data_IF_550126402503
#
_entry.id   IF_550126402503
#
_cell.length_a   1.000
_cell.length_b   1.000
_cell.length_c   1.000
_cell.angle_alpha   90.00
_cell.angle_beta   90.00
_cell.angle_gamma   90.00
#
_symmetry.space_group_name_H-M   'P 1'
#
loop_
_entity.id
_entity.type
_entity.pdbx_description
1 polymer ?
#
# COMPACT_ATOMS: atom_id res chain seq x y z
N UNK A 1 32.55 30.72 -10.15
CA UNK A 1 32.53 29.87 -9.41
C UNK A 1 33.37 29.18 -9.72
N UNK A 2 34.75 28.35 -9.40
CA UNK A 2 35.18 27.31 -9.98
C UNK A 2 35.24 25.94 -9.06
N UNK A 3 34.47 25.20 -9.92
CA UNK A 3 33.56 23.62 -10.16
C UNK A 3 35.58 22.92 -9.51
N UNK A 4 35.80 22.90 -8.51
CA UNK A 4 36.69 21.99 -8.03
C UNK A 4 36.33 20.30 -8.28
N UNK A 5 36.44 19.89 -9.09
CA UNK A 5 36.24 18.24 -9.06
C UNK A 5 36.79 17.52 -7.64
N UNK A 6 36.10 16.92 -7.25
CA UNK A 6 36.38 16.46 -5.72
C UNK A 6 36.67 15.29 -6.37
N UNK A 7 37.97 14.52 -6.05
CA UNK A 7 38.17 13.35 -6.38
C UNK A 7 38.59 12.42 -5.00
N UNK A 8 38.65 11.41 -4.99
CA UNK A 8 38.83 10.29 -3.99
C UNK A 8 40.08 9.99 -3.27
N UNK A 9 40.63 10.24 -2.61
CA UNK A 9 41.77 10.37 -2.12
C UNK A 9 42.16 9.31 -2.27
N UNK A 10 41.99 8.00 -1.67
CA UNK A 10 42.43 6.63 -1.69
C UNK A 10 42.28 5.95 -2.98
N UNK A 11 41.65 6.28 -4.06
CA UNK A 11 41.35 5.51 -5.21
C UNK A 11 41.69 6.71 -6.85
N UNK A 12 41.66 7.61 -6.49
CA UNK A 12 41.89 8.82 -7.64
C UNK A 12 40.40 8.61 -8.79
N UNK A 13 39.50 8.24 -8.33
CA UNK A 13 38.53 8.50 -8.98
C UNK A 13 37.66 9.74 -9.15
N UNK A 14 36.97 10.19 -10.09
CA UNK A 14 36.45 11.24 -10.21
C UNK A 14 35.32 11.23 -9.25
N UNK A 15 34.86 11.51 -8.06
CA UNK A 15 33.79 11.54 -7.80
C UNK A 15 32.31 11.95 -8.41
N UNK A 16 32.30 12.06 -9.65
CA UNK A 16 31.33 13.05 -10.51
C UNK A 16 30.70 12.02 -11.31
N UNK A 17 30.81 10.60 -11.43
CA UNK A 17 30.51 9.49 -12.50
C UNK A 17 29.46 8.49 -11.80
N UNK A 18 28.72 8.60 -10.79
CA UNK A 18 28.44 7.79 -9.78
C UNK A 18 27.13 8.06 -9.27
N UNK A 19 26.79 9.25 -9.34
CA UNK A 19 25.58 9.51 -9.10
C UNK A 19 24.68 9.11 -10.06
N UNK A 20 23.20 8.00 -9.93
CA UNK A 20 22.39 8.42 -10.47
C UNK A 20 21.45 9.38 -10.63
N UNK A 21 21.31 10.13 -12.49
CA UNK A 21 20.87 11.39 -12.57
C UNK A 21 19.36 11.24 -11.71
N UNK A 22 19.28 11.97 -11.40
CA UNK A 22 17.97 12.29 -10.80
C UNK A 22 17.35 12.17 -12.46
N UNK A 23 16.82 10.64 -12.27
CA UNK A 23 15.85 10.18 -13.78
C UNK A 23 14.76 11.19 -13.27
N UNK A 24 13.87 11.71 -14.06
CA UNK A 24 12.82 12.68 -13.87
C UNK A 24 11.92 11.80 -13.37
N UNK A 25 11.60 12.28 -12.14
CA UNK A 25 10.40 11.74 -11.62
C UNK A 25 9.39 12.47 -11.61
N UNK A 26 8.90 11.72 -13.03
CA UNK A 26 7.60 12.51 -13.45
C UNK A 26 6.53 12.40 -12.68
N UNK A 27 5.62 13.46 -11.92
CA UNK A 27 4.84 13.13 -11.17
C UNK A 27 3.10 12.79 -11.87
N UNK A 28 2.60 11.98 -11.60
CA UNK A 28 1.37 11.42 -12.25
C UNK A 28 -0.04 12.82 -12.32
N UNK A 29 -0.18 13.40 -13.32
CA UNK A 29 -1.17 14.25 -13.52
C UNK A 29 -2.49 14.72 -13.14
N UNK A 30 -2.58 13.21 -12.55
CA UNK A 30 -3.90 12.84 -11.47
C UNK A 30 -3.93 12.95 -10.15
N UNK A 31 -2.75 12.09 -9.41
CA UNK A 31 -2.38 12.16 -8.11
C UNK A 31 -1.38 13.13 -7.60
N UNK A 32 -0.38 13.54 -8.45
CA UNK A 32 1.01 13.90 -8.30
C UNK A 32 1.77 12.86 -7.69
N UNK A 33 1.80 11.71 -7.52
CA UNK A 33 2.51 10.74 -6.87
C UNK A 33 3.59 10.57 -7.76
N UNK A 34 4.64 10.03 -7.45
CA UNK A 34 6.26 10.08 -8.49
C UNK A 34 5.95 8.85 -9.30
N UNK A 35 5.93 8.98 -10.35
CA UNK A 35 5.82 7.68 -11.67
C UNK A 35 7.28 7.54 -12.35
N UNK A 36 7.47 5.91 -12.36
CA UNK A 36 8.44 5.44 -13.51
C UNK A 36 7.83 5.58 -14.81
N UNK A 37 8.28 6.03 -15.85
CA UNK A 37 7.70 6.41 -16.77
C UNK A 37 7.54 4.95 -17.98
N UNK A 38 8.15 4.04 -17.29
CA UNK A 38 8.32 2.76 -17.91
C UNK A 38 6.95 1.97 -17.73
N UNK A 39 6.38 2.40 -16.54
CA UNK A 39 4.79 1.75 -16.18
C UNK A 39 3.55 2.62 -17.24
N UNK A 40 2.60 1.80 -18.06
CA UNK A 40 1.38 1.95 -18.14
C UNK A 40 0.54 2.41 -17.72
N UNK A 41 0.92 2.58 -16.30
CA UNK A 41 -0.68 2.97 -15.35
C UNK A 41 0.51 3.67 -14.49
N UNK A 42 -0.36 4.84 -13.16
CA UNK A 42 -0.10 5.01 -12.55
C UNK A 42 -0.33 3.72 -10.84
N UNK A 43 0.24 3.52 -10.35
CA UNK A 43 0.53 2.18 -9.30
C UNK A 43 -0.63 3.05 -7.88
N UNK A 44 -0.08 4.61 -7.76
CA UNK A 44 -0.54 5.50 -6.60
C UNK A 44 -2.34 5.89 -6.63
N UNK A 45 -2.72 5.57 -8.33
CA UNK A 45 -4.03 6.17 -8.50
C UNK A 45 -4.90 5.00 -8.97
N UNK A 46 -4.18 4.79 -10.05
CA UNK A 46 -4.48 3.22 -10.95
C UNK A 46 -4.72 4.04 -12.70
N UNK A 47 -4.76 5.44 -12.78
CA UNK A 47 -4.82 5.78 -13.95
C UNK A 47 -3.86 4.93 -15.09
N UNK A 48 -4.51 4.76 -15.93
CA UNK A 48 -3.82 4.59 -17.10
C UNK A 48 -3.99 5.15 -18.04
N UNK A 49 -2.43 5.22 -18.53
CA UNK A 49 -1.95 6.14 -19.57
C UNK A 49 -2.20 5.54 -21.33
N UNK A 50 -1.91 4.35 -20.79
CA UNK A 50 -1.92 3.71 -22.32
C UNK A 50 -3.40 3.37 -22.37
N UNK A 51 -4.12 4.24 -23.39
CA UNK A 51 -5.53 4.34 -23.78
C UNK A 51 -5.59 3.15 -24.94
N UNK A 52 -6.68 2.26 -24.91
CA UNK A 52 -7.04 1.37 -26.06
C UNK A 52 -6.27 0.27 -26.29
N UNK A 53 -5.22 0.19 -25.57
CA UNK A 53 -4.82 -1.08 -25.78
C UNK A 53 -5.12 -2.29 -25.00
N UNK A 54 -5.52 -1.90 -23.62
CA UNK A 54 -6.18 -2.89 -22.72
C UNK A 54 -7.55 -3.09 -23.02
N UNK A 55 -7.88 -4.31 -22.40
CA UNK A 55 -9.16 -4.99 -22.10
C UNK A 55 -9.67 -5.10 -20.98
N UNK A 56 -11.05 -5.10 -20.22
CA UNK A 56 -11.29 -4.93 -19.19
C UNK A 56 -11.41 -6.58 -18.42
N UNK A 57 -11.08 -6.38 -17.23
CA UNK A 57 -10.82 -7.62 -16.87
C UNK A 57 -12.21 -8.53 -16.58
N UNK A 58 -13.33 -7.75 -16.36
CA UNK A 58 -14.70 -8.17 -16.11
C UNK A 58 -15.41 -8.67 -18.18
N UNK A 59 -14.85 -7.28 -18.77
CA UNK A 59 -15.43 -7.30 -20.19
C UNK A 59 -14.43 -7.23 -20.98
N UNK A 60 -14.25 -8.63 -21.19
CA UNK A 60 -13.24 -8.42 -22.46
C UNK A 60 -13.23 -7.58 -24.40
N UNK A 61 -14.66 -7.18 -24.44
CA UNK A 61 -15.12 -6.56 -25.08
C UNK A 61 -14.68 -5.45 -25.14
N UNK A 62 -15.08 -4.93 -23.63
CA UNK A 62 -14.68 -3.10 -23.47
C UNK A 62 -13.25 -2.75 -23.52
N UNK A 63 -13.44 -1.82 -23.63
CA UNK A 63 -11.75 -1.25 -23.34
C UNK A 63 -11.77 -0.48 -22.04
N UNK A 64 -10.58 -0.96 -21.37
CA UNK A 64 -10.09 -0.62 -20.34
C UNK A 64 -9.49 0.84 -19.82
N UNK A 65 -10.20 1.44 -18.70
CA UNK A 65 -10.06 3.19 -19.00
C UNK A 65 -9.09 3.08 -17.25
N UNK A 66 -8.61 1.87 -16.63
CA UNK A 66 -8.02 2.29 -15.40
C UNK A 66 -7.70 1.03 -14.98
N UNK A 67 -6.93 1.03 -13.82
CA UNK A 67 -6.54 -0.45 -12.85
C UNK A 67 -6.94 0.24 -11.50
N UNK A 68 -7.24 -1.11 -10.70
CA UNK A 68 -7.56 -0.66 -9.55
C UNK A 68 -6.43 -1.08 -8.45
N UNK A 69 -6.23 -0.07 -7.81
CA UNK A 69 -4.98 0.41 -6.91
C UNK A 69 -4.78 -0.72 -5.70
N UNK A 70 -5.84 -1.68 -5.56
CA UNK A 70 -5.73 -3.09 -4.38
C UNK A 70 -4.74 -3.98 -5.70
N UNK A 71 -6.06 -4.50 -6.23
CA UNK A 71 -5.89 -5.98 -7.22
C UNK A 71 -4.94 -5.72 -8.55
N UNK A 72 -4.62 -4.56 -8.76
CA UNK A 72 -4.02 -4.31 -10.04
C UNK A 72 -4.15 -4.76 -11.09
N UNK A 73 -5.55 -4.55 -11.47
CA UNK A 73 -5.99 -5.55 -12.63
C UNK A 73 -6.75 -4.42 -13.22
N UNK A 74 -6.90 -4.43 -14.69
CA UNK A 74 -7.34 -3.59 -15.37
C UNK A 74 -9.19 -3.92 -15.57
N UNK A 75 -9.81 -2.38 -15.81
CA UNK A 75 -11.69 -2.20 -15.90
C UNK A 75 -11.66 -1.30 -16.56
N UNK A 76 -12.85 -1.09 -17.15
CA UNK A 76 -13.75 -0.30 -17.87
C UNK A 76 -14.42 0.37 -16.99
N UNK A 77 -14.74 1.72 -17.65
CA UNK A 77 -15.28 2.51 -16.67
C UNK A 77 -16.78 2.42 -15.38
N UNK A 78 -17.07 1.25 -16.28
CA UNK A 78 -18.56 0.72 -15.89
C UNK A 78 -18.13 -0.35 -14.33
N UNK A 79 -16.82 -0.33 -14.67
CA UNK A 79 -16.52 -1.44 -13.53
C UNK A 79 -15.61 -0.99 -12.43
N UNK A 80 -15.11 0.14 -12.80
CA UNK A 80 -14.10 0.99 -11.58
C UNK A 80 -15.02 2.00 -11.27
N UNK A 81 -14.62 2.11 -9.83
CA UNK A 81 -15.44 3.27 -8.90
C UNK A 81 -14.48 4.16 -8.23
N UNK A 82 -14.50 5.65 -8.26
CA UNK A 82 -13.69 6.23 -7.72
C UNK A 82 -13.27 7.11 -6.57
N UNK A 83 -12.81 6.87 -5.47
CA UNK A 83 -12.62 7.15 -4.28
C UNK A 83 -11.60 8.12 -3.82
N UNK A 84 -11.37 9.21 -2.84
CA UNK A 84 -10.53 10.00 -2.79
C UNK A 84 -9.36 10.02 -3.87
N UNK A 85 -9.78 10.28 -5.18
CA UNK A 85 -9.13 10.75 -6.32
C UNK A 85 -7.37 8.76 -6.72
N UNK A 86 -8.36 7.67 -5.80
CA UNK A 86 -8.01 6.49 -6.70
C UNK A 86 -9.35 6.00 -7.17
N UNK A 87 -8.83 4.62 -8.20
CA UNK A 87 -9.70 3.96 -9.07
C UNK A 87 -9.37 2.54 -8.43
N UNK A 88 -10.86 2.07 -7.96
CA UNK A 88 -10.82 1.01 -7.38
C UNK A 88 -12.02 -0.10 -8.34
N UNK A 89 -11.67 -1.12 -8.49
CA UNK A 89 -13.02 -2.20 -8.58
C UNK A 89 -14.38 -2.36 -7.88
N UNK A 90 -15.10 -2.91 -8.30
CA UNK A 90 -16.33 -3.13 -7.35
C UNK A 90 -16.16 -3.81 -6.03
N UNK A 91 -15.43 -5.21 -6.46
CA UNK A 91 -15.29 -5.75 -4.62
C UNK A 91 -14.47 -5.42 -4.07
N UNK A 92 -13.23 -3.68 -4.35
CA UNK A 92 -12.22 -3.34 -3.58
C UNK A 92 -12.62 -2.02 -3.01
N UNK A 93 -13.97 -1.48 -3.59
CA UNK A 93 -14.47 -0.27 -3.53
C UNK A 93 -14.60 0.03 -1.53
N UNK A 94 -15.01 -1.12 -1.02
CA UNK A 94 -15.39 -0.89 0.44
C UNK A 94 -13.96 -1.08 1.29
N UNK A 95 -12.94 -1.27 0.73
CA UNK A 95 -11.81 -1.57 1.39
C UNK A 95 -11.56 -0.39 1.86
N UNK A 96 -11.46 0.15 3.29
CA UNK A 96 -10.35 1.18 3.79
C UNK A 96 -9.33 1.16 3.44
N UNK A 97 -8.85 2.52 2.98
CA UNK A 97 -7.10 2.98 2.52
C UNK A 97 -7.12 4.08 2.78
N UNK A 98 -5.68 4.66 3.06
CA UNK A 98 -5.51 5.81 2.62
C UNK A 98 -3.87 5.86 2.52
N UNK A 99 -3.61 6.71 1.75
CA UNK A 99 -1.83 7.41 1.29
C UNK A 99 -0.89 6.00 0.99
N UNK A 100 -1.75 4.95 0.19
CA UNK A 100 -1.43 4.26 -0.39
C UNK A 100 -1.37 2.38 0.27
N UNK A 101 -1.83 3.18 1.70
CA UNK A 101 -2.09 1.72 2.63
C UNK A 101 -3.55 1.56 2.66
N UNK A 102 -3.69 -0.04 2.95
CA UNK A 102 -5.18 -0.64 2.49
C UNK A 102 -5.39 -1.91 4.65
N UNK A 103 -6.79 -1.58 4.99
CA UNK A 103 -6.53 -1.99 5.96
C UNK A 103 -6.68 -3.67 5.62
N UNK A 104 -5.91 -4.47 6.54
CA UNK A 104 -5.81 -6.01 5.62
C UNK A 104 -6.97 -6.62 7.20
N UNK A 105 -6.91 -5.98 8.43
CA UNK A 105 -7.34 -6.96 9.67
C UNK A 105 -7.39 -5.56 10.76
N UNK A 106 -9.10 -5.72 11.42
CA UNK A 106 -9.45 -4.89 12.59
C UNK A 106 -10.05 -5.43 13.86
N UNK A 107 -9.07 -5.07 14.92
CA UNK A 107 -10.07 -5.93 15.92
C UNK A 107 -9.84 -5.17 17.13
N UNK A 108 -10.74 -5.10 18.41
CA UNK A 108 -10.58 -4.52 19.45
C UNK A 108 -9.47 -4.94 20.26
N UNK A 109 -9.48 -6.30 20.09
CA UNK A 109 -8.63 -7.00 21.30
C UNK A 109 -7.37 -6.63 20.67
N UNK A 110 -6.52 -5.64 21.52
CA UNK A 110 -4.85 -5.32 20.98
C UNK A 110 -3.59 -6.78 21.22
N UNK A 111 -4.10 -7.97 21.78
CA UNK A 111 -3.45 -9.06 21.95
C UNK A 111 -3.37 -9.50 20.26
N UNK A 112 -5.02 -9.84 19.96
CA UNK A 112 -5.09 -10.36 18.66
C UNK A 112 -4.44 -9.68 17.24
N UNK A 113 -4.72 -8.34 17.41
CA UNK A 113 -4.10 -7.21 17.03
C UNK A 113 -2.57 -7.42 16.16
N UNK A 114 -1.73 -7.77 17.61
CA UNK A 114 -0.07 -7.84 17.76
C UNK A 114 0.35 -9.04 17.67
N UNK A 115 -1.02 -9.98 17.37
CA UNK A 115 -0.53 -11.45 16.77
C UNK A 115 -0.79 -11.67 15.41
N UNK A 116 -1.93 -10.71 14.50
CA UNK A 116 -1.38 -11.24 13.29
C UNK A 116 -0.85 -9.73 12.89
N UNK A 117 -0.31 -8.99 13.76
CA UNK A 117 0.94 -7.85 12.86
C UNK A 117 1.53 -8.64 12.89
N UNK A 118 2.35 -9.73 14.27
CA UNK A 118 3.62 -10.38 14.19
C UNK A 118 3.40 -11.18 13.08
N UNK A 119 2.45 -12.36 13.01
CA UNK A 119 2.47 -13.16 11.65
C UNK A 119 2.63 -12.47 10.39
N UNK A 120 2.31 -11.49 9.80
CA UNK A 120 2.35 -10.77 8.62
C UNK A 120 4.08 -9.97 8.60
N UNK A 121 4.31 -9.36 9.73
CA UNK A 121 5.78 -9.16 9.31
C UNK A 121 6.97 -10.01 9.17
N UNK A 122 6.51 -11.63 10.14
CA UNK A 122 7.46 -12.49 9.92
C UNK A 122 7.36 -13.34 8.75
N UNK A 123 6.00 -13.06 7.84
CA UNK A 123 6.05 -13.12 6.43
C UNK A 123 6.83 -12.29 5.78
N UNK A 124 7.25 -11.19 5.71
CA UNK A 124 7.86 -9.96 5.43
C UNK A 124 7.03 -9.20 4.70
N UNK A 125 6.06 -8.92 5.07
CA UNK A 125 4.88 -7.80 5.00
C UNK A 125 4.99 -6.89 5.80
N UNK A 126 5.40 -5.58 4.69
CA UNK A 126 5.30 -4.26 5.25
C UNK A 126 4.28 -3.87 6.60
N UNK A 127 4.01 -3.90 7.46
CA UNK A 127 2.91 -3.48 8.57
C UNK A 127 2.81 -2.27 8.94
N UNK A 128 1.76 -1.35 9.04
CA UNK A 128 1.64 -0.44 9.97
C UNK A 128 0.29 -0.71 10.90
N UNK A 129 0.50 -1.11 12.34
CA UNK A 129 -0.97 -0.68 13.16
C UNK A 129 -0.68 0.63 13.43
N UNK A 130 -1.90 1.17 13.52
CA UNK A 130 -2.54 2.10 13.98
C UNK A 130 -4.10 1.78 14.81
N UNK A 131 -4.42 2.70 15.92
CA UNK A 131 -5.36 3.28 16.46
C UNK A 131 -6.19 3.95 16.18
N UNK A 132 -7.34 3.71 15.87
CA UNK A 132 -8.36 5.33 14.97
C UNK A 132 -9.17 6.22 16.25
N UNK A 133 -7.71 6.65 16.40
CA UNK A 133 -8.02 8.54 17.14
C UNK A 133 -6.86 9.24 15.75
N UNK A 134 -7.41 9.94 14.98
CA UNK A 134 -6.95 11.17 14.42
C UNK A 134 -5.13 10.73 14.97
N UNK A 135 -4.32 11.02 14.27
CA UNK A 135 -2.75 10.97 14.11
C UNK A 135 -2.28 11.62 15.24
N UNK A 136 -2.27 11.26 16.05
CA UNK A 136 -2.07 11.56 17.41
C UNK A 136 -0.97 10.39 17.97
N UNK A 137 0.32 10.84 17.80
CA UNK A 137 0.96 9.83 18.61
C UNK A 137 0.83 9.77 19.82
N UNK A 138 0.81 8.69 20.30
CA UNK A 138 0.73 8.26 21.79
C UNK A 138 1.49 7.78 22.21
N UNK A 139 2.43 7.91 22.88
CA UNK A 139 3.87 7.65 23.40
C UNK A 139 3.66 5.92 24.11
N UNK A 140 4.89 5.43 23.62
CA UNK A 140 5.30 4.04 24.19
C UNK A 140 5.13 4.38 25.95
N UNK A 141 4.11 3.38 26.05
CA UNK A 141 3.72 2.86 27.60
C UNK A 141 2.45 3.60 28.66
N UNK A 142 1.90 4.11 27.82
CA UNK A 142 -0.03 4.37 28.08
C UNK A 142 -0.80 3.31 27.82
N UNK A 143 -0.64 2.85 27.20
CA UNK A 143 -1.25 1.34 26.35
C UNK A 143 -1.26 -0.09 27.00
N UNK A 144 -0.17 0.08 27.60
CA UNK A 144 0.21 -1.59 28.38
C UNK A 144 -0.96 -1.29 29.81
N UNK A 145 -1.15 -0.21 30.28
CA UNK A 145 -2.01 -0.13 31.75
C UNK A 145 -3.90 -0.55 31.35
N UNK A 146 -4.05 -1.14 32.43
CA UNK A 146 -5.42 -1.97 31.95
C UNK A 146 -6.62 -0.37 32.18
N UNK A 147 -6.00 0.63 32.30
CA UNK A 147 -7.54 1.47 31.73
C UNK A 147 -7.18 2.14 30.74
N UNK A 148 -5.73 2.36 29.86
CA UNK A 148 -5.16 2.70 28.99
C UNK A 148 -6.48 1.72 27.76
N UNK A 149 -6.86 0.45 27.91
CA UNK A 149 -7.58 -1.25 27.04
C UNK A 149 -9.00 -0.86 27.54
N UNK A 150 -9.25 0.14 28.49
CA UNK A 150 -10.89 0.52 29.15
C UNK A 150 -11.49 1.42 28.65
N UNK A 151 -10.86 2.49 28.01
CA UNK A 151 -11.03 4.05 27.68
C UNK A 151 -10.82 3.90 26.53
N UNK A 152 -10.36 3.27 25.94
CA UNK A 152 -10.29 3.37 24.09
C UNK A 152 -11.01 1.73 23.71
N UNK A 153 -12.39 1.71 23.59
CA UNK A 153 -13.13 1.19 22.43
C UNK A 153 -12.70 1.14 21.18
N UNK A 154 -11.75 1.30 20.62
CA UNK A 154 -11.27 1.80 19.31
C UNK A 154 -10.54 1.09 18.54
N UNK A 155 -11.34 0.27 17.74
CA UNK A 155 -10.99 -0.87 16.96
C UNK A 155 -9.24 -0.70 16.53
N UNK A 156 -8.52 -1.40 17.02
CA UNK A 156 -7.15 -1.47 16.16
C UNK A 156 -6.81 -1.94 14.41
N UNK A 157 -6.43 -1.10 13.71
CA UNK A 157 -6.37 -1.02 12.26
C UNK A 157 -4.73 -1.67 11.87
N UNK A 158 -4.96 -2.47 11.32
CA UNK A 158 -3.56 -3.29 10.50
C UNK A 158 -3.78 -2.93 9.54
N UNK A 159 -2.50 -2.11 8.64
CA UNK A 159 -2.03 -1.40 7.15
C UNK A 159 -1.20 -2.12 6.64
N UNK A 160 -1.70 -2.70 5.25
CA UNK A 160 -0.39 -3.02 4.47
C UNK A 160 -0.76 -2.01 3.45
N UNK A 161 0.84 -1.84 1.96
CA UNK A 161 0.69 -1.10 1.17
C UNK A 161 -0.46 -1.75 0.10
N UNK A 162 -1.14 -1.29 -0.25
CA UNK A 162 -2.43 -1.59 -1.15
C UNK A 162 -1.75 -3.02 -2.12
N UNK A 163 -0.51 -2.58 -2.74
CA UNK A 163 0.01 -3.56 -3.50
C UNK A 163 0.14 -5.13 -3.19
N UNK A 164 0.01 -4.90 -1.42
CA UNK A 164 0.38 -6.24 -0.64
C UNK A 164 -0.71 -7.03 -0.24
N UNK A 165 -2.04 -5.81 -0.32
CA UNK A 165 -3.39 -6.31 0.37
C UNK A 165 -3.76 -8.23 -0.37
N UNK A 166 -4.00 -8.30 -1.30
CA UNK A 166 -4.41 -9.73 -1.48
C UNK A 166 -3.35 -10.59 -1.05
N UNK A 167 -2.00 -10.90 -1.11
CA UNK A 167 -1.40 -11.38 -0.51
C UNK A 167 -1.10 -11.35 0.77
N UNK A 168 -1.33 -10.40 1.89
CA UNK A 168 -1.58 -10.07 3.17
C UNK A 168 -3.10 -10.81 3.21
N UNK A 169 -4.38 -10.82 2.82
CA UNK A 169 -5.18 -11.70 2.93
C UNK A 169 -5.51 -12.83 2.80
N UNK A 170 -4.88 -13.64 1.87
CA UNK A 170 -4.88 -14.65 1.12
C UNK A 170 -3.78 -15.70 2.76
N UNK A 171 -2.43 -14.63 3.47
CA UNK A 171 -1.98 -15.30 4.04
C UNK A 171 -2.84 -15.52 5.40
N UNK A 172 -3.82 -14.49 5.72
CA UNK A 172 -4.24 -14.75 6.84
C UNK A 172 -5.27 -15.54 7.09
N UNK A 173 -6.23 -16.06 5.49
CA UNK A 173 -6.89 -16.99 5.69
C UNK A 173 -6.61 -18.06 5.65
N UNK A 174 -5.17 -18.62 5.36
CA UNK A 174 -4.69 -19.94 5.19
C UNK A 174 -4.40 -19.81 6.84
N UNK A 175 -3.84 -18.99 7.71
CA UNK A 175 -3.32 -19.45 9.00
C UNK A 175 -4.32 -19.76 10.17
N UNK A 176 -5.93 -19.48 9.45
CA UNK A 176 -7.15 -19.74 10.00
C UNK A 176 -7.71 -21.28 10.10
N UNK A 177 -7.42 -22.02 8.93
CA UNK A 177 -7.33 -23.00 8.45
C UNK A 177 -7.08 -24.54 9.18
N UNK A 178 -5.92 -24.07 10.13
CA UNK A 178 -5.23 -24.92 11.19
C UNK A 178 -6.13 -25.51 12.00
N UNK A 179 -7.22 -24.96 12.45
CA UNK A 179 -8.20 -25.29 13.58
C UNK A 179 -9.71 -25.58 13.39
N UNK A 180 -9.29 -26.85 12.60
CA UNK A 180 -10.73 -27.54 12.29
C UNK A 180 -10.34 -28.93 13.52
N UNK A 181 -11.44 -28.74 14.22
CA UNK A 181 -11.75 -29.51 15.23
C UNK A 181 -12.62 -30.51 15.10
N UNK A 182 -11.63 -31.73 14.56
CA UNK A 182 -11.77 -33.13 13.82
C UNK A 182 -11.15 -34.22 14.13
N UNK A 183 -11.04 -34.27 15.54
CA UNK A 183 -10.16 -36.06 16.02
C UNK A 183 -11.23 -36.90 17.01
#
# INVERSE_FOLDING_TARGET
>A
YTDAALFCSDCNILLVEHLPQPEAMDQCDNCGGAMDLDNDYCPQCGTLYAEDQYSCTNHPTGVATGVCVICQQLFCTECLNEKDGRLYCDAHISVESSQGWSVVFTSTDYYEAQIVRGSLESAGFTVHAANTTNIGVMADGFMDNALGRTIFKYPIKIFVPADQFIAAQEFLAQDHTGDSPDA
#
